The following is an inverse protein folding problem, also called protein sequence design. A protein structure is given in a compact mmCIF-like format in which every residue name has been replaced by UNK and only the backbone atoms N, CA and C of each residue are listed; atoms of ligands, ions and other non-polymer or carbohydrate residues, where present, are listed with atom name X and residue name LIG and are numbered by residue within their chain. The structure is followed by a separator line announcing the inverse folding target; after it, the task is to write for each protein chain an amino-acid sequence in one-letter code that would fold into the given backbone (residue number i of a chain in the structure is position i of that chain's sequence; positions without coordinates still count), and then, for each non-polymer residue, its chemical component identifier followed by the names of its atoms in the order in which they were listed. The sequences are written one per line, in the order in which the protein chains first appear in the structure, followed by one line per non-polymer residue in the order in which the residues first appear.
data_IF_696029444718
#
_entry.id   IF_696029444718
#
_cell.length_a   1.000
_cell.length_b   1.000
_cell.length_c   1.000
_cell.angle_alpha   90.00
_cell.angle_beta   90.00
_cell.angle_gamma   90.00
#
_symmetry.space_group_name_H-M   'P 1'
#
loop_
_entity.id
_entity.type
_entity.pdbx_description
1 polymer ?
#
# COMPACT_ATOMS: atom_id res chain seq x y z
N UNK A 1 -24.78 -11.17 1.97
CA UNK A 1 -24.98 -9.93 1.86
C UNK A 1 -25.33 -9.23 3.36
N UNK A 2 -24.27 -8.45 4.08
CA UNK A 2 -24.45 -7.79 5.39
C UNK A 2 -25.19 -6.76 5.14
N UNK A 3 -26.53 -6.08 5.32
CA UNK A 3 -27.26 -4.90 4.98
C UNK A 3 -26.51 -3.92 6.61
N UNK A 4 -25.44 -4.61 7.02
CA UNK A 4 -25.14 -3.43 7.82
C UNK A 4 -24.48 -1.81 6.88
N UNK A 5 -24.96 -0.45 7.58
CA UNK A 5 -24.62 0.54 6.91
C UNK A 5 -23.60 1.28 7.82
N UNK A 6 -22.99 2.84 7.50
CA UNK A 6 -21.45 3.16 8.15
C UNK A 6 -22.60 3.94 9.66
N UNK A 7 -23.79 4.15 9.56
CA UNK A 7 -25.00 4.66 10.46
C UNK A 7 -24.78 3.65 11.51
N UNK A 8 -24.82 2.40 11.12
CA UNK A 8 -25.04 1.06 12.55
C UNK A 8 -23.72 1.10 13.02
N UNK A 9 -22.50 1.33 12.70
CA UNK A 9 -21.13 1.05 13.36
C UNK A 9 -20.75 2.73 13.87
N UNK A 10 -20.26 2.07 15.35
CA UNK A 10 -19.45 2.38 16.04
C UNK A 10 -17.85 2.79 15.71
N UNK A 11 -17.13 3.50 15.40
CA UNK A 11 -15.54 3.36 15.36
C UNK A 11 -14.77 3.17 16.84
N UNK A 12 -14.27 2.37 17.04
CA UNK A 12 -13.59 2.26 18.44
C UNK A 12 -11.99 3.09 18.22
N UNK A 13 -11.39 2.63 17.24
CA UNK A 13 -9.88 2.82 17.22
C UNK A 13 -9.39 2.39 15.88
N UNK A 14 -8.34 3.52 15.79
CA UNK A 14 -7.41 2.79 13.86
C UNK A 14 -6.17 2.03 14.53
N UNK A 15 -5.86 0.38 14.14
CA UNK A 15 -5.31 -0.46 14.22
C UNK A 15 -3.82 -0.21 14.04
N UNK A 16 -4.30 0.10 12.72
CA UNK A 16 -2.78 0.03 11.97
C UNK A 16 -3.13 1.22 10.76
N UNK A 17 -2.12 1.54 10.57
CA UNK A 17 -2.09 2.43 9.02
C UNK A 17 -0.95 1.83 8.50
N UNK A 18 -1.42 1.47 7.31
CA UNK A 18 0.05 1.13 6.62
C UNK A 18 0.02 1.12 5.01
N UNK A 19 0.86 2.00 4.83
CA UNK A 19 1.47 2.78 3.81
C UNK A 19 1.13 1.70 2.64
N UNK A 20 0.67 1.90 1.16
CA UNK A 20 0.65 1.51 -0.05
C UNK A 20 2.42 1.96 -0.58
N UNK A 21 3.64 1.23 -1.10
CA UNK A 21 4.51 1.21 -1.62
C UNK A 21 4.44 0.68 -3.16
N UNK A 22 4.65 1.63 -4.11
CA UNK A 22 4.93 1.13 -5.32
C UNK A 22 6.45 -0.23 -4.93
N UNK A 23 6.57 -1.51 -5.60
CA UNK A 23 7.91 -2.12 -5.50
C UNK A 23 8.00 -2.53 -6.96
N UNK A 24 9.18 -2.62 -7.19
CA UNK A 24 10.01 -3.57 -8.23
C UNK A 24 10.91 -4.79 -7.91
N UNK A 25 11.12 -5.60 -9.23
CA UNK A 25 11.93 -6.82 -8.78
C UNK A 25 13.44 -6.21 -9.12
N UNK A 26 14.42 -6.16 -7.91
CA UNK A 26 15.27 -5.67 -7.87
C UNK A 26 16.74 -6.41 -8.75
N UNK A 27 16.32 -7.03 -9.41
CA UNK A 27 17.47 -8.20 -10.28
C UNK A 27 16.68 -8.10 -12.02
N UNK A 28 15.12 -7.50 -12.47
CA UNK A 28 14.59 -7.81 -13.31
C UNK A 28 14.69 -6.20 -14.04
N UNK A 29 14.14 -5.43 -12.82
CA UNK A 29 13.63 -3.71 -13.23
C UNK A 29 15.47 -2.91 -13.61
N UNK A 30 14.73 -2.26 -14.62
CA UNK A 30 16.14 -1.47 -15.56
C UNK A 30 16.19 0.08 -14.29
N UNK A 31 15.31 0.09 -13.68
CA UNK A 31 15.33 1.21 -12.48
C UNK A 31 16.32 0.78 -11.34
N UNK A 32 17.25 1.97 -10.91
CA UNK A 32 18.17 1.58 -9.70
C UNK A 32 18.12 2.47 -8.31
N UNK A 33 16.87 3.74 -8.66
CA UNK A 33 16.69 4.39 -7.92
C UNK A 33 15.34 4.87 -7.69
N UNK A 34 14.47 5.42 -6.92
CA UNK A 34 12.97 6.09 -7.31
C UNK A 34 13.13 6.93 -8.09
N UNK A 35 14.14 7.98 -8.08
CA UNK A 35 13.81 8.68 -8.97
C UNK A 35 13.64 8.57 -10.52
N UNK A 36 15.08 7.61 -11.06
CA UNK A 36 14.72 6.63 -12.25
C UNK A 36 13.39 6.21 -12.72
N UNK A 37 12.61 5.54 -11.74
CA UNK A 37 11.68 4.76 -11.39
C UNK A 37 10.45 6.16 -11.44
N UNK A 38 10.54 7.18 -11.01
CA UNK A 38 9.74 7.75 -11.39
C UNK A 38 9.55 8.64 -12.85
N UNK A 39 11.04 8.99 -13.08
CA UNK A 39 11.05 9.66 -14.42
C UNK A 39 11.07 8.67 -15.54
N UNK A 40 11.01 7.43 -15.42
CA UNK A 40 10.33 6.29 -16.70
C UNK A 40 8.74 6.54 -16.56
N UNK A 41 8.32 6.62 -15.56
CA UNK A 41 6.68 6.61 -15.21
C UNK A 41 6.15 7.42 -16.50
N UNK A 42 7.11 8.95 -15.58
CA UNK A 42 6.91 10.07 -16.09
C UNK A 42 6.98 9.93 -17.69
N UNK A 43 7.68 9.19 -18.00
CA UNK A 43 8.44 9.20 -19.72
C UNK A 43 7.46 8.86 -20.32
N UNK A 44 6.48 7.85 -19.81
CA UNK A 44 5.53 6.66 -20.70
C UNK A 44 6.05 5.30 -20.82
N UNK A 45 7.11 5.05 -19.83
CA UNK A 45 7.24 3.79 -19.73
C UNK A 45 5.97 2.80 -19.62
N UNK A 46 5.65 1.59 -20.79
CA UNK A 46 5.03 0.68 -20.48
C UNK A 46 5.31 -0.38 -19.34
N UNK A 47 4.61 -0.16 -18.31
CA UNK A 47 4.86 -0.82 -17.30
C UNK A 47 3.07 -1.82 -16.53
N UNK A 48 3.42 -2.93 -16.45
CA UNK A 48 2.52 -3.87 -16.52
C UNK A 48 2.74 -3.63 -14.46
N UNK A 49 1.45 -3.37 -13.71
CA UNK A 49 1.43 -3.58 -12.29
C UNK A 49 0.43 -4.83 -11.84
N UNK A 50 0.78 -4.93 -11.08
CA UNK A 50 -0.11 -6.25 -9.94
C UNK A 50 -0.32 -5.35 -9.00
N UNK A 51 -1.87 -5.85 -8.49
CA UNK A 51 -2.51 -5.60 -7.07
C UNK A 51 -3.29 -6.18 -6.93
N UNK A 52 -4.27 -6.93 -5.82
CA UNK A 52 -5.31 -7.36 -5.39
C UNK A 52 -6.84 -7.00 -6.50
N UNK A 53 -7.71 -7.65 -6.34
CA UNK A 53 -8.92 -7.82 -7.33
C UNK A 53 -8.80 -6.17 -7.54
N UNK A 54 -10.03 -6.04 -8.75
CA UNK A 54 -10.23 -4.63 -9.32
C UNK A 54 -11.38 -4.48 -7.97
N UNK A 55 -10.79 -2.79 -8.15
CA UNK A 55 -11.76 -1.74 -7.47
C UNK A 55 -11.37 -2.14 -5.57
N UNK A 56 -10.09 -2.48 -5.05
CA UNK A 56 -9.19 -2.72 -3.59
C UNK A 56 -8.43 -1.29 -3.76
N UNK A 57 -7.71 -0.70 -3.19
CA UNK A 57 -6.72 -0.28 -2.76
C UNK A 57 -5.71 0.13 -4.00
N UNK A 58 -5.39 -1.09 -3.99
CA UNK A 58 -4.37 -0.94 -4.59
C UNK A 58 -4.31 -0.99 -6.39
N UNK A 59 -5.48 -1.13 -6.51
CA UNK A 59 -6.64 -1.06 -8.00
C UNK A 59 -6.55 1.07 -8.51
N UNK A 60 -7.17 1.10 -6.99
CA UNK A 60 -7.09 2.47 -6.55
C UNK A 60 -5.71 3.16 -6.46
N UNK A 61 -4.97 2.94 -6.41
CA UNK A 61 -3.38 3.06 -6.17
C UNK A 61 -2.72 3.35 -7.27
N UNK A 62 -3.35 2.63 -8.17
CA UNK A 62 -2.53 2.45 -10.06
C UNK A 62 -3.20 3.45 -10.58
N UNK A 63 -4.12 3.37 -10.21
CA UNK A 63 -5.47 4.37 -10.90
C UNK A 63 -4.69 5.70 -10.84
N UNK A 64 -4.59 6.53 -9.49
CA UNK A 64 -4.41 7.36 -9.20
C UNK A 64 -3.14 8.15 -9.39
N UNK A 65 -1.54 6.91 -9.03
CA UNK A 65 -0.42 7.08 -9.43
C UNK A 65 -0.24 7.56 -10.94
N UNK A 66 -1.53 6.87 -11.82
CA UNK A 66 -0.82 6.94 -13.08
C UNK A 66 -1.73 8.47 -13.25
N UNK A 67 -2.92 8.71 -13.10
CA UNK A 67 -3.04 10.05 -13.15
C UNK A 67 -2.25 11.09 -12.57
N UNK A 68 -1.20 10.93 -11.99
CA UNK A 68 -0.31 12.34 -10.88
C UNK A 68 0.61 12.17 -11.94
N UNK A 69 1.07 10.85 -12.84
CA UNK A 69 2.41 10.89 -13.50
C UNK A 69 1.93 11.30 -15.10
N UNK A 70 -0.05 11.83 -14.52
CA UNK A 70 0.15 12.50 -16.32
C UNK A 70 0.10 11.27 -17.26
N UNK A 71 0.02 9.96 -17.35
CA UNK A 71 -0.17 8.61 -17.98
C UNK A 71 -1.82 7.99 -17.89
N UNK A 72 -2.11 7.75 -18.71
CA UNK A 72 -3.43 6.29 -18.84
C UNK A 72 -3.02 5.43 -17.83
N UNK A 73 -4.05 5.06 -17.62
CA UNK A 73 -4.55 3.77 -16.36
C UNK A 73 -3.49 2.53 -17.38
N UNK A 74 -2.26 2.12 -16.94
CA UNK A 74 -1.36 1.29 -17.15
C UNK A 74 -1.99 -0.87 -17.36
N UNK A 75 -1.62 -1.18 -17.98
CA UNK A 75 -2.01 -2.83 -17.73
C UNK A 75 -1.84 -3.00 -16.26
N UNK A 76 -2.79 -3.52 -16.27
CA UNK A 76 -3.67 -3.69 -14.50
C UNK A 76 -3.82 -5.48 -14.07
N UNK A 77 -3.09 -6.19 -13.34
CA UNK A 77 -2.82 -7.54 -13.22
C UNK A 77 -3.58 -8.38 -11.84
N UNK A 78 -4.92 -8.47 -12.10
CA UNK A 78 -5.13 -8.84 -10.04
C UNK A 78 -4.74 -10.29 -9.92
N UNK A 79 -4.01 -10.61 -8.73
CA UNK A 79 -3.81 -11.21 -7.75
C UNK A 79 -5.05 -11.42 -6.77
N UNK A 80 -4.88 -12.96 -6.04
CA UNK A 80 -5.84 -13.22 -4.81
C UNK A 80 -5.14 -12.95 -3.79
N UNK A 81 -4.11 -12.03 -3.68
CA UNK A 81 -3.55 -11.31 -2.29
C UNK A 81 -2.04 -10.93 -2.35
N UNK A 82 -1.62 -10.40 -1.27
CA UNK A 82 -0.12 -9.90 -1.86
C UNK A 82 0.69 -10.44 -1.47
N UNK A 83 0.43 -11.34 -0.67
CA UNK A 83 1.70 -12.72 -0.88
C UNK A 83 2.17 -13.19 -2.19
N UNK A 84 0.98 -13.70 -2.92
CA UNK A 84 0.81 -14.31 -3.89
C UNK A 84 1.47 -13.18 -5.14
N UNK A 85 0.85 -12.14 -5.06
CA UNK A 85 1.64 -10.47 -6.12
C UNK A 85 2.99 -10.24 -5.76
N UNK A 86 3.55 -10.91 -4.13
CA UNK A 86 4.66 -10.72 -4.28
C UNK A 86 5.72 -11.75 -4.83
N UNK A 87 5.12 -13.38 -4.52
CA UNK A 87 5.71 -14.00 -5.67
C UNK A 87 6.11 -13.82 -7.04
N UNK A 88 4.34 -13.70 -7.82
CA UNK A 88 4.99 -13.36 -8.94
C UNK A 88 5.52 -11.92 -9.44
N UNK A 89 5.95 -11.12 -8.79
CA UNK A 89 6.72 -9.77 -9.04
C UNK A 89 8.16 -10.04 -8.37
N UNK A 90 8.45 -10.91 -7.78
CA UNK A 90 10.03 -11.92 -7.75
C UNK A 90 9.66 -13.26 -9.54
N UNK A 91 8.85 -13.45 -9.70
CA UNK A 91 8.71 -14.12 -10.97
C UNK A 91 8.67 -13.34 -12.09
N UNK A 92 8.53 -11.92 -12.02
CA UNK A 92 8.89 -11.24 -13.43
C UNK A 92 6.99 -10.83 -14.34
N UNK A 93 6.47 -11.56 -13.45
CA UNK A 93 5.06 -11.54 -14.47
C UNK A 93 4.20 -10.42 -14.47
N UNK A 94 4.86 -9.48 -13.61
CA UNK A 94 4.76 -7.98 -13.58
C UNK A 94 5.69 -6.96 -13.04
N UNK A 95 5.96 -5.90 -13.66
CA UNK A 95 7.00 -4.91 -13.65
C UNK A 95 7.13 -4.11 -12.28
N UNK A 96 5.78 -4.22 -11.39
CA UNK A 96 5.64 -3.24 -10.62
C UNK A 96 4.57 -3.58 -9.66
N UNK A 97 4.58 -3.80 -8.12
CA UNK A 97 3.64 -4.41 -7.57
C UNK A 97 3.49 -3.50 -6.62
N UNK A 98 1.89 -3.30 -6.60
CA UNK A 98 1.35 -2.68 -4.88
C UNK A 98 1.23 -3.10 -4.03
N UNK A 99 1.55 -2.90 -3.13
CA UNK A 99 1.66 -3.54 -1.80
C UNK A 99 1.96 -3.40 -0.22
N UNK A 100 1.62 -3.70 0.70
CA UNK A 100 1.68 -3.33 1.61
C UNK A 100 3.53 -3.60 2.52
N UNK A 101 3.99 -3.01 3.02
CA UNK A 101 5.16 -3.84 3.63
C UNK A 101 5.17 -4.86 4.20
N UNK A 102 4.37 -5.59 4.83
CA UNK A 102 3.97 -6.61 5.65
C UNK A 102 3.83 -7.73 4.37
N UNK A 103 3.53 -7.86 3.47
CA UNK A 103 3.10 -8.50 2.23
C UNK A 103 4.49 -8.99 1.91
N UNK A 104 5.49 -8.08 1.55
CA UNK A 104 6.40 -8.42 0.54
C UNK A 104 7.82 -8.35 1.69
N UNK A 105 7.53 -8.19 3.08
CA UNK A 105 8.87 -8.18 3.85
C UNK A 105 10.23 -9.27 3.72
N UNK A 106 9.49 -10.34 3.49
CA UNK A 106 10.80 -11.17 3.09
C UNK A 106 11.43 -11.04 2.18
N UNK A 107 10.52 -10.65 0.88
CA UNK A 107 11.33 -10.78 -0.55
C UNK A 107 12.25 -9.29 -0.26
N UNK A 108 11.82 -8.24 0.35
CA UNK A 108 12.75 -7.37 0.17
C UNK A 108 13.82 -7.81 1.50
N UNK A 109 13.43 -8.43 2.49
CA UNK A 109 14.98 -8.70 3.18
C UNK A 109 16.01 -9.01 2.36
N UNK A 110 15.21 -10.19 1.42
CA UNK A 110 16.31 -11.12 0.70
C UNK A 110 16.96 -9.99 -0.76
N UNK A 111 16.61 -8.99 -0.49
CA UNK A 111 16.97 -8.44 -2.19
C UNK A 111 16.16 -9.01 -3.50
N UNK A 112 15.28 -9.30 -3.44
CA UNK A 112 14.72 -9.89 -4.45
C UNK A 112 13.69 -8.60 -4.63
N UNK A 113 13.12 -7.77 -3.97
CA UNK A 113 12.06 -7.16 -4.33
C UNK A 113 11.89 -5.42 -3.65
N UNK A 114 12.54 -4.44 -4.39
CA UNK A 114 12.68 -3.50 -4.39
C UNK A 114 12.11 -2.26 -4.08
N UNK A 115 11.98 -1.83 -2.97
CA UNK A 115 10.77 -0.59 -2.55
C UNK A 115 10.93 0.49 -3.11
N UNK A 116 10.36 1.13 -3.99
CA UNK A 116 10.22 2.35 -4.91
C UNK A 116 9.88 3.64 -4.39
N UNK A 117 8.61 3.64 -4.16
CA UNK A 117 8.18 4.56 -3.43
C UNK A 117 6.77 4.49 -2.75
N UNK A 118 7.33 4.59 -1.42
CA UNK A 118 6.28 5.21 -0.27
C UNK A 118 4.89 6.17 -0.41
N UNK A 119 3.73 5.59 -0.34
CA UNK A 119 2.41 6.63 -0.71
C UNK A 119 2.24 6.83 0.33
N UNK A 120 3.04 7.86 1.31
CA UNK A 120 3.26 8.90 2.78
C UNK A 120 4.13 9.78 2.59
N UNK A 121 4.00 10.55 3.76
CA UNK A 121 4.48 11.68 3.86
C UNK A 121 6.05 11.15 4.53
N UNK A 122 5.39 10.20 5.25
CA UNK A 122 6.62 9.72 6.32
C UNK A 122 7.51 8.55 5.75
N UNK A 123 8.81 9.03 5.85
CA UNK A 123 9.67 7.42 5.54
C UNK A 123 9.52 6.10 6.49
N UNK A 124 10.26 5.11 5.92
CA UNK A 124 9.48 3.72 6.82
C UNK A 124 11.21 2.96 6.57
N UNK A 125 11.55 3.14 8.02
CA UNK A 125 12.62 2.78 8.81
C UNK A 125 13.60 1.09 7.95
N UNK A 126 12.69 0.03 8.16
CA UNK A 126 12.76 -0.98 7.50
C UNK A 126 13.20 -0.94 5.90
N UNK A 127 12.95 0.47 5.28
CA UNK A 127 13.37 0.45 3.48
C UNK A 127 13.70 1.74 3.89
N UNK A 128 14.70 1.96 3.89
CA UNK A 128 15.61 3.55 4.30
C UNK A 128 16.19 3.77 2.16
N UNK A 129 15.51 3.26 1.69
CA UNK A 129 16.51 3.44 0.18
C UNK A 129 14.63 3.87 -0.78
N UNK A 130 13.97 3.55 -0.30
CA UNK A 130 12.54 3.78 -0.60
C UNK A 130 12.34 5.42 -0.43
N UNK A 131 11.89 6.25 -1.31
CA UNK A 131 11.43 7.92 -1.11
C UNK A 131 9.75 7.64 -0.82
N UNK A 132 9.51 8.85 0.38
CA UNK A 132 7.91 8.85 0.01
C UNK A 132 7.57 10.11 -1.24
N UNK A 133 6.29 9.37 -1.76
CA UNK A 133 6.18 10.14 -2.65
C UNK A 133 6.27 11.94 -2.69
N UNK A 134 5.91 12.33 -1.24
CA UNK A 134 5.73 13.76 -0.89
C UNK A 134 7.57 14.33 -0.80
N UNK A 135 8.51 13.61 -0.86
CA UNK A 135 9.81 13.96 -0.78
C UNK A 135 9.88 14.12 -2.55
N UNK A 136 9.31 13.05 -2.94
CA UNK A 136 9.31 13.01 -4.34
C UNK A 136 8.33 13.95 -5.11
N UNK A 137 7.82 15.24 -4.50
CA UNK A 137 7.51 15.96 -5.32
C UNK A 137 5.46 15.91 -5.49
N UNK A 138 5.52 14.42 -5.46
CA UNK A 138 3.80 13.71 -6.12
C UNK A 138 3.17 13.46 -4.08
N UNK A 139 2.34 14.91 -4.57
CA UNK A 139 0.96 15.08 -3.01
C UNK A 139 0.09 13.99 -3.32
N UNK A 140 0.59 12.69 -3.72
CA UNK A 140 -0.39 11.94 -3.15
C UNK A 140 -0.38 10.55 -2.11
N UNK A 141 -1.15 10.14 -1.04
CA UNK A 141 -1.11 9.73 0.19
C UNK A 141 -1.72 8.28 0.20
N UNK A 142 -1.85 7.04 0.01
CA UNK A 142 -2.49 5.88 -0.16
C UNK A 142 -2.19 4.93 0.99
N UNK A 143 -3.28 4.87 2.27
CA UNK A 143 -2.70 3.18 3.00
C UNK A 143 -4.04 2.73 3.26
N UNK A 144 -3.98 1.28 3.61
CA UNK A 144 -4.43 0.33 4.05
C UNK A 144 -4.82 0.91 5.41
N UNK A 145 -6.08 1.78 6.14
CA UNK A 145 -6.40 1.61 7.23
C UNK A 145 -7.29 0.28 8.15
N UNK A 146 -6.85 -0.54 8.90
CA UNK A 146 -7.47 -1.23 9.83
C UNK A 146 -7.83 -0.65 11.27
N UNK A 147 -9.27 -0.93 11.38
CA UNK A 147 -9.22 -0.47 12.89
C UNK A 147 -10.90 -1.27 13.46
N UNK A 148 -11.12 -1.27 14.54
CA UNK A 148 -12.12 -1.65 15.27
C UNK A 148 -13.42 -0.69 15.16
N UNK A 149 -14.44 -1.37 15.53
CA UNK A 149 -15.85 -0.70 15.54
C UNK A 149 -16.57 -1.66 15.93
N UNK A 150 -17.86 -1.04 16.69
CA UNK A 150 -18.97 -1.58 17.63
C UNK A 150 -20.36 -1.61 16.65
N UNK A 151 -21.40 -1.90 17.19
CA UNK A 151 -22.49 -1.42 16.66
C UNK A 151 -22.74 -0.39 17.25
N UNK A 152 -23.44 0.73 16.43
CA UNK A 152 -23.69 2.39 17.06
C UNK A 152 -24.61 2.08 18.30
N UNK A 153 -25.62 1.21 18.69
CA UNK A 153 -26.20 1.01 19.93
C UNK A 153 -25.47 0.38 21.22
N UNK A 154 -24.19 0.37 21.09
CA UNK A 154 -23.67 -0.39 22.43
C UNK A 154 -23.28 0.18 22.99
N UNK A 155 -23.26 0.40 24.90
CA UNK A 155 -23.60 1.08 25.99
C UNK A 155 -21.79 1.70 25.80
N UNK A 156 -21.46 2.32 26.24
CA UNK A 156 -20.31 3.61 26.03
C UNK A 156 -18.97 2.63 26.90
N UNK A 157 -19.70 2.34 27.85
CA UNK A 157 -19.01 1.25 29.24
C UNK A 157 -18.45 0.46 28.68
N UNK A 158 -18.87 -0.30 27.76
CA UNK A 158 -18.46 -1.56 26.99
C UNK A 158 -17.24 -1.35 26.17
N UNK A 159 -16.75 0.04 25.91
CA UNK A 159 -16.03 0.75 25.26
C UNK A 159 -14.81 1.15 25.43
N UNK A 160 -15.52 1.30 27.44
CA UNK A 160 -14.04 1.68 27.51
C UNK A 160 -13.01 0.61 28.58
N UNK A 161 -13.85 -0.76 28.83
CA UNK A 161 -12.96 -1.91 28.96
C UNK A 161 -11.76 -2.20 28.03
N UNK A 162 -11.97 -1.67 26.58
CA UNK A 162 -10.95 -2.09 25.68
C UNK A 162 -9.72 -1.46 25.88
N UNK A 163 -9.83 -0.26 26.48
CA UNK A 163 -8.42 0.60 26.80
C UNK A 163 -7.53 -0.12 28.09
N UNK A 164 -6.58 -0.05 27.40
CA UNK A 164 -5.55 -1.12 27.91
C UNK A 164 -5.32 0.28 29.44
N UNK A 165 -5.97 -0.81 30.90
CA UNK A 165 -5.53 0.17 32.20
C UNK A 165 -3.60 0.60 32.13
N UNK A 166 -3.34 2.04 31.51
CA UNK A 166 -1.72 2.06 32.21
C UNK A 166 -1.72 1.86 33.72
N UNK A 167 -0.40 0.58 33.87
CA UNK A 167 -0.67 1.24 35.22
C UNK A 167 0.00 2.71 35.80
N UNK A 168 -0.63 3.31 36.63
CA UNK A 168 -0.28 4.64 37.01
C UNK A 168 0.78 3.89 38.11
N UNK A 169 1.97 4.44 37.34
CA UNK A 169 3.61 4.32 38.04
C UNK A 169 3.86 5.86 38.50
#
# INVERSE_FOLDING_TARGET
KTKLTLDEMAPLGRGTNDPQILMVNCKKTKYKTPEEFVAGVKAGDKLTYGGTQSGTIDHITVYLWAKMMGQPMPNYVPFGGGAELATQLVAGAVDVGTLNLSEALSQVEAGDVCPMVILDRNPMAPIPKAKTSIEMGIDLELATVRGYATHAGVDLSLIHISEPTRPLI
#
